data_IF_653314291449
#
_entry.id   IF_653314291449
#
_cell.length_a   1.000
_cell.length_b   1.000
_cell.length_c   1.000
_cell.angle_alpha   90.00
_cell.angle_beta   90.00
_cell.angle_gamma   90.00
#
_symmetry.space_group_name_H-M   'P 1'
#
loop_
_entity.id
_entity.type
_entity.pdbx_description
1 polymer ?
#
# COMPACT_ATOMS: atom_id res chain seq x y z
N UNK A 1 -26.40 -6.93 10.06
CA UNK A 1 -24.84 -8.09 9.80
C UNK A 1 -24.15 -7.90 8.43
N UNK A 2 -24.67 -7.48 7.06
CA UNK A 2 -23.95 -7.02 5.77
C UNK A 2 -23.36 -5.84 5.55
N UNK A 3 -24.05 -5.48 6.52
CA UNK A 3 -23.63 -3.39 5.87
C UNK A 3 -22.48 -3.31 6.71
N UNK A 4 -22.43 -4.33 8.27
CA UNK A 4 -21.20 -3.59 8.90
C UNK A 4 -20.04 -4.72 8.90
N UNK A 5 -19.91 -5.78 7.98
CA UNK A 5 -19.21 -6.52 7.47
C UNK A 5 -18.49 -5.84 5.90
N UNK A 6 -19.08 -5.37 5.23
CA UNK A 6 -18.50 -4.32 3.97
C UNK A 6 -18.27 -3.20 4.62
N UNK A 7 -18.24 -2.54 5.65
CA UNK A 7 -17.49 -1.30 6.12
C UNK A 7 -16.24 -1.63 6.69
N UNK A 8 -16.17 -3.06 7.25
CA UNK A 8 -14.94 -3.66 7.89
C UNK A 8 -14.07 -4.18 6.54
N UNK A 9 -14.98 -4.70 5.84
CA UNK A 9 -13.78 -5.04 4.94
C UNK A 9 -13.16 -3.97 4.06
N UNK A 10 -14.43 -2.90 3.73
CA UNK A 10 -13.59 -1.73 3.30
C UNK A 10 -12.11 -1.20 4.15
N UNK A 11 -12.42 -0.79 5.50
CA UNK A 11 -11.47 -0.30 6.19
C UNK A 11 -10.17 -1.40 6.53
N UNK A 12 -10.21 -2.76 6.37
CA UNK A 12 -9.11 -3.41 6.31
C UNK A 12 -8.51 -3.44 4.77
N UNK A 13 -9.34 -3.60 3.88
CA UNK A 13 -8.81 -3.27 2.31
C UNK A 13 -7.85 -1.76 2.74
N UNK A 14 -8.67 -0.98 2.72
CA UNK A 14 -8.01 0.47 3.26
C UNK A 14 -6.08 0.29 3.87
N UNK A 15 -6.59 0.08 4.85
CA UNK A 15 -5.77 -0.08 5.88
C UNK A 15 -4.08 -1.58 5.72
N UNK A 16 -4.42 -2.21 4.38
CA UNK A 16 -4.15 -3.12 4.03
C UNK A 16 -2.74 -2.13 2.82
N UNK A 17 -3.38 -1.67 1.81
CA UNK A 17 -3.29 -0.58 0.89
C UNK A 17 -2.04 -0.14 1.78
N UNK A 18 -2.64 1.21 2.54
CA UNK A 18 -1.51 2.07 3.24
C UNK A 18 -0.14 1.72 3.58
N UNK A 19 -0.58 -0.04 4.28
CA UNK A 19 0.71 -0.83 4.74
C UNK A 19 1.62 -0.80 3.41
N UNK A 20 1.09 -1.62 2.43
CA UNK A 20 1.74 -1.53 0.91
C UNK A 20 2.14 -0.57 0.85
N UNK A 21 1.87 0.86 1.07
CA UNK A 21 2.49 1.96 0.53
C UNK A 21 3.71 1.80 1.99
N UNK A 22 3.55 2.18 3.03
CA UNK A 22 4.42 2.06 3.82
C UNK A 22 5.29 1.12 3.24
N UNK A 23 5.52 -0.03 3.23
CA UNK A 23 6.84 -1.02 3.15
C UNK A 23 7.20 -0.93 2.10
N UNK A 24 6.45 -0.37 0.49
CA UNK A 24 7.10 0.26 -0.74
C UNK A 24 8.08 1.01 -0.31
N UNK A 25 7.42 1.91 0.16
CA UNK A 25 8.66 3.31 0.80
C UNK A 25 9.96 2.82 1.71
N UNK A 26 9.37 1.56 2.67
CA UNK A 26 11.19 1.30 2.97
C UNK A 26 11.70 0.19 2.00
N UNK A 27 11.12 -0.57 1.57
CA UNK A 27 11.90 -0.85 -0.04
C UNK A 27 12.89 0.07 -0.46
N UNK A 28 12.13 1.26 -1.37
CA UNK A 28 12.65 2.61 -1.85
C UNK A 28 13.51 3.13 -1.13
N UNK A 29 13.71 3.63 -0.01
CA UNK A 29 14.56 3.84 1.13
C UNK A 29 15.96 3.23 1.22
N UNK A 30 15.46 1.61 1.25
CA UNK A 30 16.62 0.51 1.46
C UNK A 30 17.18 0.36 0.13
N UNK A 31 16.75 0.74 -1.01
CA UNK A 31 17.43 0.56 -1.91
C UNK A 31 18.20 1.44 -2.83
N UNK A 32 17.96 2.77 -2.43
CA UNK A 32 18.49 4.31 -1.80
C UNK A 32 19.41 4.09 -0.83
N UNK A 33 19.72 3.45 -0.21
CA UNK A 33 20.57 3.34 0.44
C UNK A 33 20.88 4.41 1.52
N UNK A 34 19.56 5.16 1.83
CA UNK A 34 18.93 6.10 2.77
C UNK A 34 19.04 5.79 4.44
N UNK A 35 18.08 4.91 4.42
CA UNK A 35 17.77 3.97 5.43
C UNK A 35 17.58 2.74 5.74
N UNK A 36 17.68 1.88 6.87
CA UNK A 36 18.04 0.42 7.30
C UNK A 36 18.79 -0.16 6.29
N UNK A 37 20.19 0.22 6.42
CA UNK A 37 21.91 0.18 5.57
C UNK A 37 21.87 -1.11 6.30
N UNK A 38 21.49 -2.10 7.70
CA UNK A 38 21.77 -3.11 7.74
C UNK A 38 21.07 -4.29 7.53
N UNK A 39 20.49 -4.60 6.15
CA UNK A 39 19.89 -5.15 5.84
C UNK A 39 20.22 -5.87 4.35
N UNK A 40 20.28 -6.79 4.01
CA UNK A 40 20.87 -7.76 2.50
C UNK A 40 20.70 -6.62 1.45
N UNK A 41 19.10 -6.25 1.60
CA UNK A 41 18.67 -5.31 0.61
C UNK A 41 19.34 -3.83 0.09
N UNK A 42 19.82 -3.47 1.38
CA UNK A 42 20.69 -1.92 1.12
C UNK A 42 21.25 -1.92 0.13
N UNK A 43 21.20 -0.75 -0.72
CA UNK A 43 21.77 -0.02 -1.92
C UNK A 43 21.94 -1.09 -3.21
N UNK A 44 21.15 -1.68 -3.29
CA UNK A 44 20.26 -2.20 -4.52
C UNK A 44 19.31 -1.77 -5.26
N UNK A 45 19.14 -1.00 -6.51
CA UNK A 45 18.87 -0.21 -7.13
C UNK A 45 16.95 -1.24 -7.26
N UNK A 46 17.21 -2.94 -7.32
CA UNK A 46 16.69 -3.57 -7.42
C UNK A 46 15.43 -3.53 -7.25
N UNK A 47 15.94 -3.04 -5.29
CA UNK A 47 14.74 -3.05 -4.11
C UNK A 47 13.88 -1.82 -4.62
N UNK A 48 14.36 -0.90 -5.04
CA UNK A 48 13.78 0.59 -4.52
C UNK A 48 12.40 0.35 -5.71
N UNK A 49 13.21 -0.03 -7.39
CA UNK A 49 11.92 -0.63 -8.23
C UNK A 49 10.78 -1.28 -7.75
N UNK A 50 11.20 -2.70 -7.09
CA UNK A 50 10.07 -2.70 -6.52
C UNK A 50 9.62 -2.31 -5.69
N UNK A 51 9.99 -1.93 -4.54
CA UNK A 51 9.68 -0.73 -3.44
C UNK A 51 8.54 0.77 -4.22
N UNK A 52 8.84 1.22 -5.54
CA UNK A 52 7.95 1.73 -6.30
C UNK A 52 6.70 0.78 -6.89
N UNK A 53 6.92 -0.57 -7.42
CA UNK A 53 5.50 -0.92 -7.99
C UNK A 53 4.78 -1.32 -6.89
N UNK A 54 5.37 -1.79 -5.61
CA UNK A 54 4.46 -1.99 -4.41
C UNK A 54 3.65 -0.95 -4.02
N UNK A 55 4.59 0.43 -4.10
CA UNK A 55 4.20 1.83 -3.53
C UNK A 55 3.06 2.10 -4.57
N UNK A 56 2.82 1.60 -5.77
CA UNK A 56 1.72 1.90 -6.89
C UNK A 56 0.53 0.99 -7.06
N UNK A 57 0.91 -0.18 -6.78
CA UNK A 57 -0.15 -1.02 -6.55
C UNK A 57 -1.02 -0.72 -5.25
N UNK A 58 -0.38 -0.53 -4.30
CA UNK A 58 -0.94 -0.05 -2.93
C UNK A 58 -1.94 0.94 -3.00
N UNK A 59 -0.99 2.63 -3.73
CA UNK A 59 -2.29 3.07 -4.44
C UNK A 59 -3.24 3.13 -4.93
N UNK A 60 -3.23 2.23 -6.20
CA UNK A 60 -4.38 1.94 -6.80
C UNK A 60 -5.62 0.81 -6.11
N UNK A 61 -4.89 -0.08 -5.08
CA UNK A 61 -5.52 -0.63 -4.31
C UNK A 61 -6.60 0.53 -2.86
N UNK A 62 -5.82 1.22 -2.52
CA UNK A 62 -6.69 2.56 -1.78
C UNK A 62 -6.98 3.21 -2.93
N UNK A 63 -7.25 3.52 -3.87
CA UNK A 63 -8.13 4.36 -4.63
C UNK A 63 -9.08 3.23 -5.00
N UNK A 64 -8.79 1.96 -5.76
CA UNK A 64 -10.09 1.49 -5.75
C UNK A 64 -11.20 1.07 -4.78
N UNK A 65 -10.40 0.59 -3.36
CA UNK A 65 -11.50 0.55 -2.27
C UNK A 65 -12.13 2.20 -2.21
N UNK A 66 -11.73 3.26 -2.36
CA UNK A 66 -12.60 4.26 -2.65
C UNK A 66 -13.26 5.13 -3.13
N UNK A 67 -12.77 4.44 -4.60
CA UNK A 67 -13.96 4.25 -5.57
C UNK A 67 -15.34 3.93 -5.54
N UNK A 68 -15.15 2.52 -4.79
CA UNK A 68 -16.22 1.77 -4.47
C UNK A 68 -17.36 2.55 -3.45
N UNK A 69 -16.94 3.39 -2.83
CA UNK A 69 -17.56 3.83 -1.77
C UNK A 69 -19.07 5.27 -2.53
N UNK A 70 -18.32 5.63 -3.74
CA UNK A 70 -19.46 6.83 -4.47
C UNK A 70 -20.73 5.77 -4.61
N UNK A 71 -20.57 4.39 -5.09
CA UNK A 71 -21.94 3.67 -5.68
C UNK A 71 -22.57 3.55 -4.22
N UNK A 72 -22.31 3.51 -2.89
CA UNK A 72 -22.84 3.00 -1.72
C UNK A 72 -23.39 4.54 -1.24
N UNK A 73 -22.98 5.50 -1.24
CA UNK A 73 -23.38 6.91 -1.04
C UNK A 73 -24.59 7.02 -1.55
N UNK A 74 -25.25 6.99 -2.28
CA UNK A 74 -26.59 7.22 -2.86
C UNK A 74 -27.90 6.23 -3.40
N UNK A 75 -27.60 5.67 -2.16
CA UNK A 75 -29.12 5.03 -1.94
C UNK A 75 -29.51 5.34 -0.78
#
# INVERSE_FOLDING_TARGET
MAELLNGVFRAVSSLLGLAMIAFGGIWILQGLGIAFLNSFMANQIQWSVYGVLLALVGIGQVWWSNTRESYYRGR
#
